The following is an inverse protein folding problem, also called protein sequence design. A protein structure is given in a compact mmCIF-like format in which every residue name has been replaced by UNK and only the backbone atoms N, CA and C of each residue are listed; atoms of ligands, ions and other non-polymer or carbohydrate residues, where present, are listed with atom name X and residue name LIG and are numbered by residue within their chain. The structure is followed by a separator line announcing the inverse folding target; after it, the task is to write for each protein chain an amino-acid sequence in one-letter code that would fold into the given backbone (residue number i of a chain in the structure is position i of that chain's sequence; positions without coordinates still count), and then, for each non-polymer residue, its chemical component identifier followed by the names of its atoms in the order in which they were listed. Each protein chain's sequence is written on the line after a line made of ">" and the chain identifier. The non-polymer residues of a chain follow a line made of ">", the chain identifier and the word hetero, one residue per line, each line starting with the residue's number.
data_IF_873951519502
#
_entry.id   IF_873951519502
#
_cell.length_a   1.000
_cell.length_b   1.000
_cell.length_c   1.000
_cell.angle_alpha   90.00
_cell.angle_beta   90.00
_cell.angle_gamma   90.00
#
_symmetry.space_group_name_H-M   'P 1'
#
loop_
_entity.id
_entity.type
_entity.pdbx_description
1 polymer ?
#
# COMPACT_ATOMS: atom_id res chain seq x y z
N UNK A 1 14.48 30.54 10.61
CA UNK A 1 13.18 31.04 10.78
C UNK A 1 12.33 30.54 9.50
N UNK A 2 11.68 29.20 10.63
CA UNK A 2 10.43 28.52 10.00
C UNK A 2 10.46 27.99 8.28
N UNK A 3 11.38 26.97 8.02
CA UNK A 3 11.60 27.00 6.52
C UNK A 3 10.28 25.96 6.12
N UNK A 4 10.11 25.12 6.62
CA UNK A 4 8.55 24.32 6.48
C UNK A 4 7.56 24.68 6.20
N UNK A 5 6.70 25.62 6.43
CA UNK A 5 5.54 26.39 6.51
C UNK A 5 4.88 26.14 4.86
N UNK A 6 6.01 27.24 4.04
CA UNK A 6 5.87 27.26 3.04
C UNK A 6 6.37 27.12 1.63
N UNK A 7 6.19 25.34 2.01
CA UNK A 7 6.53 24.89 0.55
C UNK A 7 4.72 24.00 -0.43
N UNK A 8 5.24 24.59 -1.81
CA UNK A 8 4.24 24.33 -2.41
C UNK A 8 4.64 22.54 -2.88
N UNK A 9 3.52 21.96 -3.45
CA UNK A 9 3.68 20.80 -3.84
C UNK A 9 2.94 20.49 -5.00
N UNK A 10 3.19 19.46 -5.95
CA UNK A 10 2.55 19.17 -7.50
C UNK A 10 1.54 18.87 -7.00
N UNK A 11 0.38 19.87 -7.74
CA UNK A 11 -1.38 19.04 -7.60
C UNK A 11 -1.58 18.21 -8.84
N UNK A 12 -0.44 17.54 -9.68
CA UNK A 12 -0.99 16.29 -10.27
C UNK A 12 -1.04 15.09 -9.90
N UNK A 13 -2.09 14.38 -10.11
CA UNK A 13 -2.35 13.14 -9.49
C UNK A 13 -1.23 11.97 -9.61
N UNK A 14 -1.13 11.70 -7.71
CA UNK A 14 0.54 10.66 -7.20
C UNK A 14 1.44 11.23 -7.47
N UNK A 15 1.97 12.60 -7.76
CA UNK A 15 3.23 12.98 -8.03
C UNK A 15 3.72 13.17 -6.57
N UNK A 16 2.47 14.25 -5.87
CA UNK A 16 3.27 14.21 -4.71
C UNK A 16 4.77 15.37 -4.22
N UNK A 17 5.44 15.47 -5.71
CA UNK A 17 6.52 16.71 -5.24
C UNK A 17 6.74 18.03 -4.87
N UNK A 18 7.48 17.91 -3.77
CA UNK A 18 8.10 19.57 -3.21
C UNK A 18 8.80 19.91 -4.20
N UNK A 19 7.86 21.32 -4.52
CA UNK A 19 8.35 22.24 -5.93
C UNK A 19 9.20 23.46 -5.02
N UNK A 20 10.82 23.19 -5.15
CA UNK A 20 12.00 23.76 -5.37
C UNK A 20 12.50 24.96 -6.28
N UNK A 21 12.55 26.18 -6.51
CA UNK A 21 13.27 26.10 -7.44
C UNK A 21 11.74 26.78 -8.60
N UNK A 22 11.37 25.91 -9.44
CA UNK A 22 10.81 26.63 -10.67
C UNK A 22 8.90 25.90 -10.34
N UNK A 23 7.84 26.58 -10.35
CA UNK A 23 7.38 25.92 -10.60
C UNK A 23 6.01 27.20 -11.63
N UNK A 24 4.85 26.10 -11.70
CA UNK A 24 3.96 26.14 -12.88
C UNK A 24 2.75 26.46 -12.46
N UNK A 25 2.53 27.63 -12.50
CA UNK A 25 0.34 28.07 -11.50
C UNK A 25 -0.14 28.18 -12.75
N UNK A 26 -1.26 28.00 -13.00
CA UNK A 26 -2.38 27.95 -13.37
C UNK A 26 -3.30 29.09 -13.31
N UNK A 27 -4.06 29.56 -14.10
CA UNK A 27 -5.15 30.74 -13.88
C UNK A 27 -6.06 29.75 -12.79
N UNK A 28 -6.51 28.73 -12.75
CA UNK A 28 -7.28 27.90 -11.68
C UNK A 28 -6.85 27.67 -10.46
N UNK A 29 -5.95 28.46 -9.93
CA UNK A 29 -4.99 28.06 -8.90
C UNK A 29 -3.98 26.97 -8.47
N UNK A 30 -3.89 26.04 -9.11
CA UNK A 30 -2.99 24.71 -9.63
C UNK A 30 -1.39 24.83 -9.77
N UNK A 31 -1.20 24.30 -9.23
CA UNK A 31 0.19 24.53 -9.12
C UNK A 31 0.94 22.83 -9.79
N UNK A 32 2.04 22.74 -10.64
CA UNK A 32 2.72 21.95 -11.16
C UNK A 32 4.50 22.02 -11.09
N UNK A 33 4.90 21.04 -10.38
CA UNK A 33 6.59 20.64 -10.84
C UNK A 33 6.57 20.87 -12.11
N UNK A 34 8.29 21.56 -12.44
CA UNK A 34 8.84 21.59 -14.23
C UNK A 34 8.25 20.75 -14.89
N UNK A 35 8.01 19.29 -14.62
CA UNK A 35 7.86 18.26 -15.75
C UNK A 35 6.19 18.48 -16.41
N UNK A 36 5.40 17.98 -14.85
CA UNK A 36 3.71 18.18 -15.12
C UNK A 36 3.53 19.69 -15.76
N UNK A 37 4.10 20.88 -15.69
CA UNK A 37 3.81 22.19 -16.20
C UNK A 37 4.08 22.39 -17.57
N UNK A 38 5.55 21.80 -17.55
CA UNK A 38 5.86 21.69 -19.07
C UNK A 38 4.85 21.36 -20.12
N UNK A 39 4.21 19.73 -19.17
CA UNK A 39 3.70 18.77 -20.36
C UNK A 39 2.13 19.59 -20.57
N UNK A 40 1.85 19.88 -19.44
CA UNK A 40 0.66 20.94 -19.36
C UNK A 40 0.09 21.66 -20.42
N UNK A 41 1.48 22.66 -20.77
CA UNK A 41 1.48 23.71 -21.61
C UNK A 41 1.40 23.51 -22.95
N UNK A 42 2.15 22.24 -23.07
CA UNK A 42 2.96 22.00 -24.08
C UNK A 42 1.75 20.36 -25.03
N UNK A 43 0.88 20.02 -24.19
CA UNK A 43 -0.23 19.21 -24.42
C UNK A 43 -1.19 19.80 -25.44
N UNK A 44 -0.88 19.22 -26.79
CA UNK A 44 -1.78 20.02 -27.74
C UNK A 44 -2.57 18.50 -27.60
N UNK A 45 -3.72 17.92 -26.64
CA UNK A 45 -4.92 17.46 -27.30
C UNK A 45 -5.74 17.67 -28.08
N UNK A 46 -6.42 16.60 -28.69
CA UNK A 46 -7.51 17.23 -29.60
C UNK A 46 -8.37 17.50 -29.14
N UNK A 47 -8.98 18.63 -27.23
CA UNK A 47 -9.86 19.86 -26.95
C UNK A 47 -8.67 20.84 -26.44
N UNK A 48 -7.43 20.79 -26.90
CA UNK A 48 -6.41 22.00 -26.59
C UNK A 48 -5.63 21.47 -25.37
N UNK A 49 -5.04 22.52 -24.74
CA UNK A 49 -4.09 22.54 -23.31
C UNK A 49 -5.01 22.74 -21.83
N UNK A 50 -5.06 22.01 -20.69
CA UNK A 50 -5.61 21.79 -19.98
C UNK A 50 -5.04 22.03 -18.55
N UNK A 51 -5.77 21.61 -17.48
CA UNK A 51 -5.22 21.98 -16.44
C UNK A 51 -5.12 20.97 -15.91
N UNK A 52 -4.24 19.46 -15.60
CA UNK A 52 -4.08 18.15 -15.33
C UNK A 52 -4.92 17.84 -14.21
N UNK A 53 -5.11 18.74 -13.56
CA UNK A 53 -5.80 18.30 -11.67
C UNK A 53 -6.98 18.90 -12.06
N UNK A 54 -7.88 20.25 -12.48
CA UNK A 54 -9.45 20.28 -12.64
C UNK A 54 -9.85 20.16 -13.88
N UNK A 55 -9.20 19.99 -14.95
CA UNK A 55 -9.82 20.02 -16.12
C UNK A 55 -9.76 21.37 -17.01
N UNK A 56 -9.55 22.61 -16.30
CA UNK A 56 -10.25 23.89 -17.00
C UNK A 56 -9.12 24.22 -17.87
N UNK A 57 -9.56 24.50 -18.79
CA UNK A 57 -9.15 25.02 -20.64
C UNK A 57 -8.27 26.03 -20.48
N UNK A 58 -7.35 26.07 -20.85
CA UNK A 58 -6.25 27.24 -21.26
C UNK A 58 -6.37 28.41 -22.39
N UNK A 59 -6.76 29.10 -22.43
CA UNK A 59 -7.67 30.22 -23.18
C UNK A 59 -6.88 31.15 -23.76
N UNK A 60 -5.28 31.49 -23.07
CA UNK A 60 -4.50 32.37 -23.52
C UNK A 60 -2.65 32.13 -22.89
N UNK A 61 -2.01 32.64 -23.19
CA UNK A 61 -0.70 32.17 -22.86
C UNK A 61 -0.44 32.52 -20.98
N UNK A 62 -1.57 33.13 -20.50
CA UNK A 62 -1.62 33.94 -19.24
C UNK A 62 -2.17 32.34 -18.36
N UNK A 63 -2.53 31.69 -19.02
CA UNK A 63 -3.68 30.78 -18.36
C UNK A 63 -2.77 29.26 -17.56
N UNK A 64 -1.44 29.17 -18.39
CA UNK A 64 0.11 28.70 -17.46
C UNK A 64 0.91 29.58 -17.34
N UNK A 65 1.61 29.90 -16.07
CA UNK A 65 2.36 30.79 -16.05
C UNK A 65 4.00 29.62 -15.44
N UNK A 66 5.07 30.15 -15.80
CA UNK A 66 6.12 29.75 -14.86
C UNK A 66 7.00 30.68 -14.06
N UNK A 67 6.99 29.95 -13.15
CA UNK A 67 7.74 30.88 -11.83
C UNK A 67 8.53 30.36 -11.34
N UNK A 68 9.44 31.46 -10.98
CA UNK A 68 10.92 31.38 -10.29
C UNK A 68 10.19 31.35 -8.90
N UNK A 69 10.69 30.55 -7.92
CA UNK A 69 10.62 30.55 -6.11
C UNK A 69 11.73 31.58 -5.72
N UNK A 70 12.54 31.42 -6.34
CA UNK A 70 13.93 31.90 -5.62
C UNK A 70 14.60 33.04 -5.94
N UNK A 71 13.80 34.14 -6.31
CA UNK A 71 13.96 35.53 -6.43
C UNK A 71 14.36 36.13 -5.18
N UNK A 72 15.13 37.05 -5.25
CA UNK A 72 15.05 37.45 -3.89
C UNK A 72 13.89 38.39 -4.01
N UNK A 73 13.41 38.75 -2.23
CA UNK A 73 12.64 40.06 -1.91
C UNK A 73 13.22 41.26 -2.56
N UNK A 74 14.28 41.91 -2.78
CA UNK A 74 13.93 42.93 -3.71
C UNK A 74 13.53 43.39 -5.10
N UNK A 75 14.14 42.33 -5.62
CA UNK A 75 13.82 41.44 -6.86
C UNK A 75 12.26 41.73 -7.27
N UNK A 76 11.47 41.34 -6.53
CA UNK A 76 10.19 40.96 -6.03
C UNK A 76 9.79 42.31 -6.23
N UNK A 77 10.12 43.17 -5.09
CA UNK A 77 9.47 44.58 -4.85
C UNK A 77 9.49 45.44 -5.60
N UNK A 78 10.88 45.44 -6.64
CA UNK A 78 11.08 45.86 -7.62
C UNK A 78 9.68 45.93 -9.02
N UNK A 79 9.56 44.38 -9.11
CA UNK A 79 8.32 44.01 -10.11
C UNK A 79 6.69 44.75 -9.49
N UNK A 80 6.87 45.48 -8.10
CA UNK A 80 5.15 45.96 -7.82
C UNK A 80 5.59 47.84 -7.80
N UNK A 81 6.56 48.10 -7.64
CA UNK A 81 6.94 49.70 -8.11
C UNK A 81 6.67 50.11 -9.26
N UNK A 82 5.72 51.05 -8.80
CA UNK A 82 4.95 52.02 -10.23
C UNK A 82 3.67 52.05 -10.43
N UNK A 83 3.00 51.10 -9.50
CA UNK A 83 1.61 50.32 -9.67
C UNK A 83 0.95 51.53 -8.61
N UNK A 84 -0.54 51.39 -8.47
CA UNK A 84 -1.36 51.91 -7.27
C UNK A 84 -0.83 51.00 -6.25
N UNK A 85 -1.01 51.93 -4.92
CA UNK A 85 -0.98 51.13 -4.14
C UNK A 85 -2.87 49.62 -3.75
N UNK A 86 -3.63 50.31 -4.26
CA UNK A 86 -5.03 49.43 -4.84
C UNK A 86 -4.50 48.21 -5.32
N UNK A 87 -3.79 48.37 -6.58
CA UNK A 87 -3.77 47.17 -7.56
C UNK A 87 -2.39 46.27 -6.83
N UNK A 88 -1.49 47.29 -5.86
CA UNK A 88 -0.80 46.61 -5.26
C UNK A 88 -1.46 45.31 -3.95
N UNK A 89 -2.45 45.86 -3.11
CA UNK A 89 -3.32 45.35 -2.42
C UNK A 89 -3.91 44.11 -3.03
N UNK A 90 -4.67 44.36 -4.42
CA UNK A 90 -5.87 43.17 -4.95
C UNK A 90 -4.28 42.17 -5.51
N UNK A 91 -3.46 42.37 -5.79
CA UNK A 91 -2.31 41.50 -6.18
C UNK A 91 -1.90 40.31 -4.69
N UNK A 92 -2.08 40.91 -3.55
CA UNK A 92 -1.56 40.30 -2.57
C UNK A 92 -2.38 39.30 -1.93
N UNK A 93 -4.08 40.27 -1.75
CA UNK A 93 -4.92 39.39 -1.81
C UNK A 93 -5.37 38.31 -2.93
N UNK A 94 -4.94 38.20 -3.67
CA UNK A 94 -4.57 36.91 -4.98
C UNK A 94 -4.17 35.73 -4.80
N UNK A 95 -2.41 36.38 -4.48
CA UNK A 95 -1.15 35.75 -3.86
C UNK A 95 -1.63 34.67 -2.51
N UNK A 96 -2.47 35.50 -1.41
CA UNK A 96 -3.22 34.83 -0.20
C UNK A 96 -4.25 33.72 -0.45
N UNK A 97 -5.23 34.35 -1.50
CA UNK A 97 -6.01 33.08 -1.80
C UNK A 97 -5.86 32.20 -2.55
N UNK A 98 -4.62 32.46 -3.72
CA UNK A 98 -3.37 30.84 -3.69
C UNK A 98 -3.38 30.02 -3.11
N UNK A 99 -2.51 30.53 -1.50
CA UNK A 99 -1.81 29.85 -0.90
C UNK A 99 -2.83 29.19 -0.39
N UNK A 100 -4.19 30.16 0.42
CA UNK A 100 -4.98 29.11 1.11
C UNK A 100 -5.69 27.96 0.45
N UNK A 101 -5.92 28.06 -0.74
CA UNK A 101 -6.35 27.38 -2.03
C UNK A 101 -5.30 26.07 -2.01
N UNK A 102 -3.77 26.32 -1.83
CA UNK A 102 -2.67 25.00 -1.80
C UNK A 102 -2.69 24.35 -0.25
N UNK A 103 -3.51 25.67 0.58
CA UNK A 103 -3.62 24.24 1.97
C UNK A 103 -4.76 23.39 2.02
N UNK A 104 -5.77 23.85 1.74
CA UNK A 104 -7.33 22.98 1.21
C UNK A 104 -6.70 22.30 0.48
N UNK A 105 -5.93 22.23 -0.68
CA UNK A 105 -5.36 20.98 -1.54
C UNK A 105 -4.91 19.91 -0.82
N UNK A 106 -3.66 20.20 -0.32
CA UNK A 106 -3.24 19.46 0.52
C UNK A 106 -3.69 18.83 1.89
N UNK A 107 -4.71 19.08 2.50
CA UNK A 107 -5.66 18.64 3.47
C UNK A 107 -6.74 17.98 2.78
N UNK A 108 -7.40 18.18 2.07
CA UNK A 108 -8.36 17.11 1.37
C UNK A 108 -7.38 16.02 0.66
N UNK A 109 -6.19 16.02 -0.10
CA UNK A 109 -5.33 14.76 -0.56
C UNK A 109 -4.61 13.77 0.81
N UNK A 110 -4.72 14.64 2.00
CA UNK A 110 -4.26 14.17 3.23
C UNK A 110 -5.79 12.68 3.58
N UNK A 111 -6.68 14.03 3.59
CA UNK A 111 -7.55 13.29 4.20
C UNK A 111 -8.23 11.90 3.62
N UNK A 112 -8.31 11.95 1.83
CA UNK A 112 -8.13 11.04 0.71
C UNK A 112 -7.31 9.58 0.89
N UNK A 113 -6.30 10.32 1.44
CA UNK A 113 -4.76 9.25 1.64
C UNK A 113 -4.91 8.03 3.10
N UNK A 114 -5.97 9.07 4.29
CA UNK A 114 -6.07 8.41 4.98
C UNK A 114 -7.03 7.54 5.31
N UNK A 115 -8.34 8.21 4.43
CA UNK A 115 -9.23 7.05 3.96
C UNK A 115 -9.04 5.73 3.22
N UNK A 116 -8.47 5.60 2.16
CA UNK A 116 -7.64 4.71 1.52
C UNK A 116 -7.27 4.33 2.70
N UNK A 117 -6.03 4.05 3.22
CA UNK A 117 -5.59 3.90 4.24
C UNK A 117 -6.67 3.33 5.54
N UNK A 118 -7.35 3.37 5.82
CA UNK A 118 -8.05 3.27 6.80
C UNK A 118 -9.00 1.91 6.08
N UNK A 119 -9.41 1.98 4.76
CA UNK A 119 -10.12 0.72 4.47
C UNK A 119 -9.23 -0.05 4.41
N UNK A 120 -7.67 0.09 3.77
CA UNK A 120 -7.44 -1.08 3.61
C UNK A 120 -6.93 -1.74 5.11
N UNK A 121 -6.85 -0.84 6.02
CA UNK A 121 -6.18 -1.84 7.10
C UNK A 121 -7.60 -2.77 7.61
N UNK A 122 -8.61 -2.26 7.53
CA UNK A 122 -9.76 -2.44 7.59
C UNK A 122 -10.18 -4.32 7.00
N UNK A 123 -9.49 -4.06 5.29
CA UNK A 123 -10.02 -5.39 4.78
C UNK A 123 -8.86 -6.16 4.98
N UNK A 124 -7.26 -5.60 5.59
CA UNK A 124 -6.39 -6.86 6.05
C UNK A 124 -6.65 -7.13 7.63
N UNK A 125 -7.42 -6.62 8.14
CA UNK A 125 -8.01 -7.14 9.45
C UNK A 125 -8.81 -7.97 9.25
N UNK A 126 -9.80 -7.88 8.61
CA UNK A 126 -10.93 -9.11 8.05
C UNK A 126 -9.87 -10.16 7.51
N UNK A 127 -9.78 -10.37 6.39
CA UNK A 127 -8.64 -11.20 5.67
C UNK A 127 -8.02 -11.78 6.68
N UNK A 128 -7.62 -11.33 8.11
CA UNK A 128 -6.52 -11.87 8.53
C UNK A 128 -6.95 -12.94 9.95
N UNK A 129 -8.24 -12.37 10.13
CA UNK A 129 -9.17 -12.77 11.08
C UNK A 129 -9.74 -14.03 10.69
N UNK A 130 -10.54 -13.83 9.03
CA UNK A 130 -10.73 -15.19 8.47
C UNK A 130 -9.91 -16.23 8.30
N UNK A 131 -8.45 -15.21 7.80
CA UNK A 131 -7.31 -16.70 7.89
C UNK A 131 -6.99 -17.51 9.13
N UNK A 132 -6.83 -16.59 9.97
CA UNK A 132 -6.78 -17.21 11.31
C UNK A 132 -7.63 -18.18 11.77
N UNK A 133 -9.21 -17.97 11.60
CA UNK A 133 -10.52 -19.09 11.82
C UNK A 133 -9.86 -20.07 10.68
N UNK A 134 -9.94 -19.90 9.59
CA UNK A 134 -9.37 -21.40 8.79
C UNK A 134 -8.15 -21.79 8.97
N UNK A 135 -7.05 -21.59 9.59
CA UNK A 135 -6.01 -22.38 10.24
C UNK A 135 -5.90 -22.90 11.58
N UNK A 136 -7.03 -22.56 12.70
CA UNK A 136 -7.45 -23.06 13.77
C UNK A 136 -8.58 -24.54 13.15
N UNK A 137 -9.30 -24.24 11.99
CA UNK A 137 -9.52 -24.73 11.73
C UNK A 137 -8.98 -26.12 11.07
N UNK A 138 -8.03 -26.16 10.63
CA UNK A 138 -6.85 -26.98 9.74
C UNK A 138 -6.19 -27.70 11.17
N UNK A 139 -5.68 -26.77 12.34
CA UNK A 139 -4.91 -27.35 13.02
C UNK A 139 -5.99 -27.97 13.87
N UNK A 140 -7.18 -27.89 14.36
CA UNK A 140 -7.58 -28.93 14.86
C UNK A 140 -8.04 -30.25 14.23
N UNK A 141 -7.98 -30.02 13.10
CA UNK A 141 -8.53 -31.43 12.24
C UNK A 141 -7.18 -32.03 11.73
N UNK A 142 -5.75 -31.42 11.85
CA UNK A 142 -4.88 -32.11 11.87
C UNK A 142 -4.27 -32.76 12.93
N UNK A 143 -5.13 -32.31 14.38
CA UNK A 143 -4.89 -32.79 15.47
C UNK A 143 -5.65 -33.89 15.71
N UNK A 144 -6.60 -34.34 15.42
CA UNK A 144 -7.33 -35.31 15.15
C UNK A 144 -6.79 -36.45 14.49
N UNK A 145 -6.56 -36.15 13.32
CA UNK A 145 -5.78 -36.84 12.20
C UNK A 145 -4.76 -37.60 12.72
N UNK A 146 -3.70 -36.77 13.69
CA UNK A 146 -2.80 -37.27 14.61
C UNK A 146 -2.78 -38.19 15.61
N UNK A 147 -3.85 -38.11 16.27
CA UNK A 147 -4.58 -39.01 17.10
C UNK A 147 -4.65 -40.36 16.94
N UNK A 148 -6.09 -40.25 15.89
CA UNK A 148 -6.33 -41.20 15.29
C UNK A 148 -5.40 -42.60 14.53
N UNK A 149 -4.30 -41.63 14.21
CA UNK A 149 -2.87 -42.02 13.78
C UNK A 149 -1.97 -42.81 14.82
N UNK A 150 -1.71 -42.10 16.06
CA UNK A 150 -1.41 -42.95 16.86
C UNK A 150 -2.20 -44.19 17.60
N UNK A 151 -3.41 -44.01 17.62
CA UNK A 151 -4.25 -45.22 18.23
C UNK A 151 -3.86 -46.50 17.19
N UNK A 152 -4.14 -46.11 16.26
CA UNK A 152 -3.57 -47.32 15.33
C UNK A 152 -2.43 -47.47 14.87
N UNK A 153 -1.27 -46.82 15.25
CA UNK A 153 0.08 -47.21 15.66
C UNK A 153 -0.02 -48.00 16.73
N UNK A 154 -0.81 -47.72 17.74
CA UNK A 154 -0.78 -49.06 19.01
C UNK A 154 -1.64 -50.26 19.23
N UNK A 155 -2.90 -49.84 18.32
CA UNK A 155 -3.47 -50.95 18.17
C UNK A 155 -2.38 -51.99 16.92
N UNK A 156 -1.95 -51.48 15.94
CA UNK A 156 -1.06 -52.74 15.31
C UNK A 156 0.29 -52.87 16.02
N UNK A 157 1.08 -52.55 16.93
CA UNK A 157 2.20 -52.81 17.70
C UNK A 157 1.33 -53.68 18.61
N UNK A 158 0.30 -53.71 19.50
CA UNK A 158 -0.48 -54.19 19.94
C UNK A 158 -0.14 -56.06 19.07
N UNK A 159 -1.33 -55.77 18.17
CA UNK A 159 -1.28 -57.24 17.51
C UNK A 159 -0.09 -57.72 16.69
N UNK A 160 0.93 -56.70 16.23
CA UNK A 160 2.39 -57.50 16.22
C UNK A 160 2.89 -58.23 17.35
N UNK A 161 2.77 -57.86 18.81
CA UNK A 161 2.69 -58.24 20.15
C UNK A 161 2.64 -59.86 20.20
N UNK A 162 0.99 -59.62 19.76
CA UNK A 162 0.00 -60.99 20.13
C UNK A 162 0.44 -61.46 18.97
N UNK A 163 1.11 -61.77 17.89
CA UNK A 163 1.17 -61.98 16.61
C UNK A 163 2.54 -63.06 17.12
N UNK A 164 3.58 -62.20 17.49
CA UNK A 164 4.96 -62.59 18.22
C UNK A 164 4.85 -63.77 18.79
N UNK A 165 4.10 -63.32 20.07
CA UNK A 165 3.52 -64.58 21.44
C UNK A 165 2.86 -66.00 20.80
N UNK A 166 2.24 -65.75 19.86
CA UNK A 166 1.48 -66.98 19.05
C UNK A 166 2.31 -67.78 18.20
N UNK A 167 3.02 -66.91 17.31
CA UNK A 167 4.13 -68.02 16.94
C UNK A 167 5.28 -68.07 17.29
N UNK A 168 5.60 -67.80 18.31
CA UNK A 168 6.83 -68.17 19.20
C UNK A 168 6.66 -68.79 20.27
N UNK A 169 5.65 -69.79 20.80
CA UNK A 169 5.83 -71.25 21.52
C UNK A 169 6.28 -72.13 20.60
N UNK A 170 7.24 -72.80 21.19
CA UNK A 170 7.98 -74.17 20.64
C UNK A 170 6.55 -74.90 20.59
N UNK A 171 6.09 -75.77 19.42
CA UNK A 171 5.16 -76.87 19.52
C UNK A 171 5.56 -77.83 20.31
N UNK A 172 5.88 -77.96 21.53
CA UNK A 172 6.11 -79.09 22.47
C UNK A 172 5.37 -80.44 22.16
N UNK A 173 5.22 -81.25 21.51
CA UNK A 173 4.56 -82.30 21.24
C UNK A 173 4.76 -82.98 19.92
N UNK A 174 6.49 -83.60 19.86
CA UNK A 174 6.45 -85.13 19.69
C UNK A 174 6.84 -86.33 20.18
N UNK A 175 5.80 -87.03 20.73
CA UNK A 175 6.32 -88.37 21.42
C UNK A 175 6.77 -89.06 20.69
N UNK A 176 7.86 -89.32 21.15
CA UNK A 176 8.74 -90.17 20.36
C UNK A 176 8.33 -91.30 20.30
N UNK A 177 7.71 -91.78 19.37
CA UNK A 177 7.55 -93.45 18.95
C UNK A 177 8.72 -94.65 19.55
N UNK A 178 8.46 -95.53 20.32
CA UNK A 178 9.77 -96.60 20.50
C UNK A 178 9.21 -96.87 19.38
N UNK A 179 10.45 -97.75 18.67
CA UNK A 179 10.65 -99.09 17.78
C UNK A 179 10.84 -100.03 18.40
N UNK A 180 9.80 -100.78 18.49
CA UNK A 180 10.19 -102.24 19.14
C UNK A 180 10.73 -102.81 18.23
N UNK A 181 11.33 -103.96 18.88
CA UNK A 181 12.13 -105.79 18.67
C UNK A 181 13.03 -105.48 17.31
N UNK A 182 14.40 -105.19 17.68
CA UNK A 182 15.14 -106.71 17.45
C UNK A 182 15.86 -107.67 18.05
N UNK A 183 15.42 -108.57 17.68
CA UNK A 183 16.16 -109.96 18.29
C UNK A 183 17.34 -110.68 18.83
N UNK A 184 17.46 -111.61 19.43
CA UNK A 184 18.27 -112.55 19.70
C UNK A 184 18.69 -111.80 21.37
#
# INVERSE_FOLDING_TARGET
>A
MSTERDQLVCNARDCFKKIEGTAWITCCSHVFCAQHGKDAKLRQTTKGPCCPACGTRFRDELSIVERQLNSSLQARALLLCGYNPEVVMEIANNAITFWNFQKQQVCANLERKLEYYREMVCTMKRDGAQQKTENEVKIRRLEQQLEQAKVKLRQLDDERQAAKTRFGEPSRCVKKRKPDDFLL
#
